data_IF_203267154408
#
_entry.id   IF_203267154408
#
_cell.length_a   1.000
_cell.length_b   1.000
_cell.length_c   1.000
_cell.angle_alpha   90.00
_cell.angle_beta   90.00
_cell.angle_gamma   90.00
#
_symmetry.space_group_name_H-M   'P 1'
#
loop_
_entity.id
_entity.type
_entity.pdbx_description
1 polymer ?
#
# COMPACT_ATOMS: atom_id res chain seq x y z
N UNK A 1 -19.39 3.50 -0.40
CA UNK A 1 -18.16 5.09 -1.00
C UNK A 1 -16.80 4.46 -0.75
N UNK A 2 -16.24 5.67 -1.40
CA UNK A 2 -14.79 5.49 -1.33
C UNK A 2 -13.85 5.85 -0.47
N UNK A 3 -13.14 5.22 -0.20
CA UNK A 3 -12.36 5.61 1.04
C UNK A 3 -10.44 5.36 0.37
N UNK A 4 -10.31 6.69 1.52
CA UNK A 4 -8.42 6.69 1.11
C UNK A 4 -7.49 6.43 1.98
N UNK A 5 -7.14 5.53 2.52
CA UNK A 5 -6.30 5.32 3.23
C UNK A 5 -4.80 6.14 2.58
N UNK A 6 -4.08 6.69 3.59
CA UNK A 6 -2.66 7.57 3.59
C UNK A 6 -1.94 6.73 4.22
N UNK A 7 -1.09 5.90 4.21
CA UNK A 7 -0.33 5.35 5.21
C UNK A 7 1.36 5.88 5.11
N UNK A 8 1.91 6.32 6.09
CA UNK A 8 3.60 6.49 6.20
C UNK A 8 4.10 5.44 7.26
N UNK A 9 5.35 5.27 5.97
CA UNK A 9 6.75 4.23 6.55
C UNK A 9 7.13 4.96 8.24
N UNK A 10 7.46 4.12 8.98
CA UNK A 10 8.23 4.75 10.25
C UNK A 10 9.68 4.87 9.75
N UNK A 11 10.49 6.13 10.15
CA UNK A 11 11.60 6.58 9.82
C UNK A 11 12.60 4.76 10.59
N UNK A 12 13.24 4.76 9.30
CA UNK A 12 14.72 3.85 9.23
C UNK A 12 13.59 2.64 8.90
N UNK A 13 12.17 1.91 8.76
CA UNK A 13 11.13 1.35 8.39
C UNK A 13 11.25 0.50 7.05
N UNK A 14 12.29 0.61 5.95
CA UNK A 14 12.17 0.05 4.53
C UNK A 14 12.48 -1.17 4.76
N UNK A 15 13.41 -2.14 5.30
CA UNK A 15 13.35 -3.44 5.40
C UNK A 15 12.21 -4.09 5.73
N UNK A 16 11.51 -3.66 7.14
CA UNK A 16 9.90 -4.19 7.65
C UNK A 16 9.08 -4.02 6.15
N UNK A 17 9.06 -3.27 5.50
CA UNK A 17 8.30 -2.96 4.29
C UNK A 17 8.38 -4.15 3.31
N UNK A 18 9.53 -4.12 3.09
CA UNK A 18 10.12 -5.19 1.90
C UNK A 18 9.74 -6.62 1.96
N UNK A 19 9.97 -7.19 3.65
CA UNK A 19 9.86 -8.41 4.20
C UNK A 19 8.37 -8.45 4.26
N UNK A 20 7.59 -7.47 4.40
CA UNK A 20 5.70 -7.66 4.55
C UNK A 20 5.25 -7.22 3.04
N UNK A 21 5.91 -7.13 1.94
CA UNK A 21 5.56 -6.60 0.69
C UNK A 21 4.73 -7.63 0.21
N UNK A 22 5.01 -9.00 0.18
CA UNK A 22 4.55 -9.95 -0.27
C UNK A 22 2.62 -10.59 0.08
N UNK A 23 3.05 -10.54 1.39
CA UNK A 23 1.85 -10.39 1.91
C UNK A 23 0.85 -8.97 2.21
N UNK A 24 1.22 -8.42 1.71
CA UNK A 24 0.71 -7.31 1.67
C UNK A 24 -0.11 -6.75 0.48
N UNK A 25 1.05 -7.34 -0.72
CA UNK A 25 0.42 -7.36 -1.88
C UNK A 25 -1.12 -8.33 -2.47
N UNK A 26 -0.81 -9.49 -1.23
CA UNK A 26 -1.60 -10.49 -1.51
C UNK A 26 -2.97 -10.40 -0.69
N UNK A 27 -2.98 -9.34 0.19
CA UNK A 27 -4.24 -8.94 0.62
C UNK A 27 -4.73 -8.27 -0.46
N UNK A 28 -3.83 -7.21 -1.10
CA UNK A 28 -4.68 -6.27 -2.30
C UNK A 28 -4.89 -6.90 -3.17
N UNK A 29 -4.10 -7.92 -3.87
CA UNK A 29 -5.00 -8.90 -4.63
C UNK A 29 -6.20 -9.90 -4.47
N UNK A 30 -6.85 -10.11 -3.03
CA UNK A 30 -7.71 -9.85 -2.59
C UNK A 30 -8.66 -9.35 -2.76
N UNK A 31 -8.46 -8.09 -2.12
CA UNK A 31 -9.76 -6.95 -2.56
C UNK A 31 -10.23 -6.43 -4.14
N UNK A 32 -9.10 -6.69 -4.61
CA UNK A 32 -9.15 -6.66 -5.99
C UNK A 32 -10.17 -7.80 -6.68
N UNK A 33 -10.00 -8.98 -6.27
CA UNK A 33 -10.63 -10.21 -6.59
C UNK A 33 -12.23 -9.67 -6.29
N UNK A 34 -12.66 -8.66 -5.39
CA UNK A 34 -13.85 -8.94 -4.63
C UNK A 34 -13.96 -7.20 -5.28
N UNK A 35 -13.71 -6.63 -6.03
CA UNK A 35 -13.75 -4.97 -6.91
C UNK A 35 -14.32 -4.33 -6.00
N UNK A 36 -13.31 -4.35 -4.71
CA UNK A 36 -13.51 -3.73 -3.35
C UNK A 36 -12.20 -2.55 -3.81
N UNK A 37 -11.41 -2.57 -4.32
CA UNK A 37 -10.13 -1.95 -4.88
C UNK A 37 -9.76 -0.72 -6.15
N UNK A 38 -10.31 0.26 -5.89
CA UNK A 38 -10.34 1.24 -6.69
C UNK A 38 -8.65 1.21 -6.99
N UNK A 39 -7.65 1.64 -6.47
CA UNK A 39 -6.26 1.41 -6.48
C UNK A 39 -5.68 1.57 -5.71
N UNK A 40 -4.19 1.35 -5.59
CA UNK A 40 -2.70 0.88 -4.54
C UNK A 40 -2.01 0.95 -5.33
N UNK A 41 -1.06 2.35 -4.45
CA UNK A 41 0.42 2.68 -4.63
C UNK A 41 1.19 3.35 -4.11
N UNK A 42 2.50 3.09 -3.87
CA UNK A 42 3.99 3.47 -2.95
C UNK A 42 4.21 4.73 -3.23
N UNK A 43 3.53 5.59 -2.09
CA UNK A 43 4.46 6.80 -2.25
C UNK A 43 6.30 6.12 -2.33
N UNK A 44 6.65 7.01 -2.98
CA UNK A 44 8.33 7.21 -3.39
C UNK A 44 9.33 7.93 -2.36
N UNK A 45 10.17 8.09 -1.76
CA UNK A 45 10.80 9.63 -1.54
C UNK A 45 11.69 9.74 -2.83
N UNK A 46 13.27 10.75 -2.59
CA UNK A 46 14.07 11.56 -3.72
C UNK A 46 15.12 10.64 -3.90
N UNK A 47 14.71 8.86 -3.61
CA UNK A 47 15.86 8.07 -4.23
C UNK A 47 15.23 7.03 -4.63
N UNK A 48 13.84 7.40 -4.83
CA UNK A 48 13.02 6.59 -5.59
C UNK A 48 12.33 5.18 -4.66
N UNK A 49 12.81 5.26 -3.37
CA UNK A 49 12.43 4.08 -2.57
C UNK A 49 11.23 4.35 -1.72
N UNK A 50 10.35 3.53 -1.74
CA UNK A 50 9.42 3.61 -1.20
C UNK A 50 8.96 3.93 0.36
N UNK A 51 8.26 4.59 0.51
CA UNK A 51 8.31 5.10 1.93
C UNK A 51 6.55 5.51 2.56
N UNK A 52 5.78 5.04 1.62
CA UNK A 52 4.34 4.77 2.28
C UNK A 52 3.30 4.56 1.21
N UNK A 53 2.01 4.29 1.60
CA UNK A 53 1.29 3.74 0.76
C UNK A 53 -0.26 4.52 0.32
N UNK A 54 -0.18 5.22 -0.48
CA UNK A 54 -2.05 5.40 -0.87
C UNK A 54 -2.93 4.14 -1.36
N UNK A 55 -4.02 3.91 -0.35
CA UNK A 55 -4.79 2.67 -0.96
C UNK A 55 -6.23 3.33 -1.42
N UNK A 56 -6.85 3.12 -2.15
CA UNK A 56 -8.54 3.55 -2.02
C UNK A 56 -9.09 2.63 -2.60
N UNK A 57 -10.32 2.14 -1.61
CA UNK A 57 -11.17 1.08 -1.24
C UNK A 57 -12.63 1.54 -1.06
N UNK A 58 -13.30 0.57 -1.72
CA UNK A 58 -15.10 0.77 -1.79
C UNK A 58 -15.12 0.13 -0.27
N UNK A 59 -16.21 0.99 0.73
CA UNK A 59 -16.45 0.00 1.78
C UNK A 59 -17.91 1.07 2.23
#
# INVERSE_FOLDING_TARGET
MLFALICKDKPGSLQVRLDTRPEHVAFLEGLNGENKLAFAGPFLDVDGKPNGSLVVVEA
#
